data_IF_240342166224
#
_entry.id   IF_240342166224
#
_cell.length_a   1.000
_cell.length_b   1.000
_cell.length_c   1.000
_cell.angle_alpha   90.00
_cell.angle_beta   90.00
_cell.angle_gamma   90.00
#
_symmetry.space_group_name_H-M   'P 1'
#
loop_
_entity.id
_entity.type
_entity.pdbx_description
1 polymer ?
#
# COMPACT_ATOMS: atom_id res chain seq x y z
N UNK A 1 6.70 0.52 -5.46
CA UNK A 1 6.57 1.80 -6.25
C UNK A 1 6.52 2.14 -7.32
N UNK A 2 5.35 3.47 -7.00
CA UNK A 2 4.80 3.68 -8.27
C UNK A 2 5.69 5.41 -8.08
N UNK A 3 5.77 5.58 -9.56
CA UNK A 3 7.00 6.53 -9.52
C UNK A 3 5.58 8.13 -9.74
N UNK A 4 5.80 8.68 -8.67
CA UNK A 4 5.14 9.92 -8.46
C UNK A 4 5.55 11.59 -8.07
N UNK A 5 4.90 12.63 -8.40
CA UNK A 5 5.84 13.59 -8.42
C UNK A 5 5.46 14.28 -6.71
N UNK A 6 6.03 14.95 -6.28
CA UNK A 6 5.86 15.33 -4.97
C UNK A 6 4.44 16.14 -4.45
N UNK A 7 3.92 16.79 -5.71
CA UNK A 7 2.79 17.41 -5.65
C UNK A 7 1.88 16.33 -5.93
N UNK A 8 1.76 15.29 -6.51
CA UNK A 8 0.89 14.19 -6.20
C UNK A 8 0.91 13.34 -5.01
N UNK A 9 2.13 12.96 -4.51
CA UNK A 9 2.17 12.51 -3.42
C UNK A 9 1.70 13.29 -1.96
N UNK A 10 1.75 14.72 -2.21
CA UNK A 10 0.69 15.40 -1.10
C UNK A 10 -0.91 15.42 -1.45
N UNK A 11 -1.06 15.29 -2.81
CA UNK A 11 -2.43 14.98 -3.17
C UNK A 11 -3.46 13.94 -2.30
N UNK A 12 -2.53 13.00 -3.00
CA UNK A 12 -2.58 11.49 -2.23
C UNK A 12 -2.54 11.25 -1.05
N UNK A 13 -1.66 11.81 -0.28
CA UNK A 13 -2.03 11.82 1.07
C UNK A 13 -3.20 12.77 1.92
N UNK A 14 -3.74 13.75 1.11
CA UNK A 14 -5.27 14.44 1.67
C UNK A 14 -6.30 13.60 1.34
N UNK A 15 -5.89 12.70 0.16
CA UNK A 15 -7.26 12.06 -0.15
C UNK A 15 -7.39 10.57 0.73
N UNK A 16 -6.15 9.82 1.26
CA UNK A 16 -6.36 8.83 2.10
C UNK A 16 -6.58 9.48 3.43
N UNK A 17 -6.29 10.75 3.61
CA UNK A 17 -6.87 11.11 5.16
C UNK A 17 -8.38 11.05 5.22
N UNK A 18 -9.02 11.33 3.98
CA UNK A 18 -10.64 11.65 4.05
C UNK A 18 -11.29 10.25 3.52
N UNK A 19 -10.29 9.32 3.20
CA UNK A 19 -11.41 8.54 2.89
C UNK A 19 -11.98 7.51 3.95
N UNK A 20 -13.12 6.87 4.00
CA UNK A 20 -13.63 5.92 4.38
C UNK A 20 -13.39 4.70 4.58
N UNK A 21 -12.55 4.14 3.67
CA UNK A 21 -11.75 2.81 3.28
C UNK A 21 -10.90 3.18 2.43
N UNK A 22 -9.32 2.28 2.46
CA UNK A 22 -8.18 2.64 2.04
C UNK A 22 -7.93 1.02 1.65
N UNK A 23 -8.03 1.00 -0.10
CA UNK A 23 -7.81 -0.23 -0.69
C UNK A 23 -6.23 0.09 -1.62
N UNK A 24 -5.32 -0.78 -0.94
CA UNK A 24 -3.88 -0.62 -1.74
C UNK A 24 -4.33 -2.02 -2.91
N UNK A 25 -3.66 -1.29 -4.16
CA UNK A 25 -3.85 -2.37 -4.79
C UNK A 25 -2.37 -2.42 -5.86
N UNK A 26 -1.40 -3.61 -5.48
CA UNK A 26 0.06 -3.45 -6.20
C UNK A 26 0.03 -5.10 -6.15
N UNK A 27 0.83 -4.55 -7.64
CA UNK A 27 1.84 -6.40 -8.05
C UNK A 27 2.85 -6.24 -6.36
N UNK A 28 3.15 -7.66 -6.69
CA UNK A 28 3.92 -8.59 -5.19
C UNK A 28 5.52 -7.93 -5.80
N UNK A 29 5.84 -7.80 -6.65
CA UNK A 29 6.77 -7.36 -6.91
C UNK A 29 7.22 -5.94 -6.78
N UNK A 30 6.28 -5.11 -6.21
CA UNK A 30 6.52 -4.15 -5.86
C UNK A 30 6.55 -4.13 -3.85
N UNK A 31 6.34 -5.02 -3.62
CA UNK A 31 6.00 -4.90 -1.53
C UNK A 31 7.74 -5.36 -1.50
N UNK A 32 8.07 -4.46 -0.52
CA UNK A 32 9.48 -4.25 0.46
C UNK A 32 10.30 -3.57 -0.41
N UNK A 33 10.02 -3.33 -2.00
CA UNK A 33 11.17 -2.55 -2.97
C UNK A 33 11.06 -0.76 -2.07
N UNK A 34 12.23 -0.18 -2.31
CA UNK A 34 12.43 1.40 -1.35
C UNK A 34 11.70 2.17 -3.00
N UNK A 35 10.80 3.26 -2.12
CA UNK A 35 10.17 4.42 -3.15
C UNK A 35 11.17 5.64 -2.86
N UNK A 36 11.55 6.84 -3.88
CA UNK A 36 12.27 7.72 -3.73
C UNK A 36 11.66 8.80 -2.76
N UNK A 37 10.17 8.83 -2.95
CA UNK A 37 9.15 9.45 -2.62
C UNK A 37 8.37 8.18 -1.63
N UNK A 38 8.33 8.34 -0.26
CA UNK A 38 7.26 7.88 0.29
C UNK A 38 6.30 8.64 0.63
N UNK A 39 5.24 8.47 0.07
CA UNK A 39 3.97 8.73 0.19
C UNK A 39 3.41 8.43 1.92
N UNK A 40 2.92 6.83 2.10
CA UNK A 40 2.36 6.74 3.46
C UNK A 40 3.25 5.48 3.72
N UNK A 41 2.84 4.81 5.04
CA UNK A 41 3.48 3.33 5.09
C UNK A 41 2.14 2.44 4.90
N UNK A 42 2.27 0.92 5.05
CA UNK A 42 1.48 0.23 4.34
C UNK A 42 0.04 -0.14 5.40
N UNK A 43 0.44 0.18 7.19
CA UNK A 43 -0.65 0.47 7.90
C UNK A 43 -1.62 1.54 7.38
N UNK A 44 -1.28 2.35 6.60
CA UNK A 44 -1.96 3.37 6.40
C UNK A 44 -3.45 2.95 5.07
N UNK A 45 -3.74 1.35 4.99
CA UNK A 45 -4.52 0.81 3.95
C UNK A 45 -5.33 0.12 4.81
N UNK A 46 -6.55 -0.16 5.28
CA UNK A 46 -7.31 -1.32 5.58
C UNK A 46 -7.36 -2.69 5.13
N UNK A 47 -6.95 -2.53 3.71
CA UNK A 47 -7.08 -3.85 2.75
C UNK A 47 -5.90 -3.49 1.61
N UNK A 48 -5.16 -4.85 1.29
CA UNK A 48 -4.15 -5.13 0.37
C UNK A 48 -5.26 -5.90 -1.22
N UNK A 49 -4.83 -5.97 -1.70
CA UNK A 49 -4.98 -6.67 -3.05
C UNK A 49 -3.50 -6.45 -4.14
N UNK A 50 -3.16 -7.97 -4.17
CA UNK A 50 -1.81 -8.58 -4.79
C UNK A 50 -2.01 -9.38 -5.86
N UNK A 51 -1.19 -9.64 -6.77
CA UNK A 51 -1.13 -10.72 -7.71
C UNK A 51 -1.07 -12.23 -6.75
N UNK A 52 -0.93 -13.08 -7.88
CA UNK A 52 -1.30 -14.71 -6.87
C UNK A 52 0.07 -14.55 -6.88
N UNK A 53 1.42 -14.18 -7.13
CA UNK A 53 2.76 -14.50 -7.15
C UNK A 53 3.45 -13.83 -5.66
N UNK A 54 2.23 -13.00 -4.64
CA UNK A 54 2.92 -12.55 -3.53
C UNK A 54 3.02 -13.84 -2.18
N UNK A 55 4.52 -13.89 -2.37
CA UNK A 55 4.95 -14.85 -1.01
C UNK A 55 4.40 -14.82 0.17
N UNK A 56 3.96 -15.99 0.58
CA UNK A 56 3.59 -15.81 1.99
C UNK A 56 3.88 -14.85 3.14
N UNK A 57 5.21 -15.14 3.16
CA UNK A 57 6.13 -13.87 4.40
C UNK A 57 5.68 -12.49 4.16
N UNK A 58 5.36 -12.15 2.99
CA UNK A 58 5.36 -10.73 2.36
C UNK A 58 3.94 -10.54 2.98
N UNK A 59 2.90 -11.32 2.91
CA UNK A 59 1.75 -11.19 3.35
C UNK A 59 1.45 -11.85 4.76
N UNK A 60 1.86 -12.09 5.03
CA UNK A 60 2.43 -12.40 6.76
C UNK A 60 2.72 -10.79 7.17
N UNK A 61 3.69 -10.51 6.83
CA UNK A 61 4.43 -8.92 7.41
C UNK A 61 3.54 -8.12 6.92
N UNK A 62 2.38 -8.37 6.40
CA UNK A 62 1.52 -7.13 5.75
C UNK A 62 0.25 -7.22 6.72
N UNK A 63 -0.20 -8.37 6.95
CA UNK A 63 -1.36 -8.74 7.99
C UNK A 63 -0.95 -8.57 9.55
N UNK A 64 0.41 -8.40 9.90
CA UNK A 64 1.33 -7.97 11.10
C UNK A 64 1.12 -6.18 11.08
N UNK A 65 0.73 -6.15 10.47
CA UNK A 65 0.27 -4.66 10.61
C UNK A 65 -1.30 -4.02 10.50
N UNK A 66 -2.05 -5.08 10.75
CA UNK A 66 -3.64 -4.93 10.51
C UNK A 66 -4.10 -4.54 9.27
N UNK A 67 -3.83 -4.76 8.65
CA UNK A 67 -4.22 -4.91 6.88
C UNK A 67 -4.57 -6.02 6.11
N UNK A 68 -6.03 -6.21 5.98
CA UNK A 68 -6.52 -7.24 5.36
C UNK A 68 -6.58 -7.70 4.25
N UNK A 69 -6.58 -8.67 3.67
CA UNK A 69 -7.61 -9.20 2.56
C UNK A 69 -8.99 -8.67 2.18
N UNK A 70 -9.31 -8.04 1.31
CA UNK A 70 -10.68 -7.95 1.08
C UNK A 70 -11.30 -9.28 1.02
N UNK A 71 -12.38 -8.85 1.65
CA UNK A 71 -13.45 -9.95 1.70
C UNK A 71 -14.53 -10.30 0.20
#
# INVERSE_FOLDING_TARGET
MIHVTDETATFQRTIMKNSRKRCLVIPSSKIGVDSFIKVCDVDAFDSIITDWDCVEEQIAAIKEKGVEEPK
#
